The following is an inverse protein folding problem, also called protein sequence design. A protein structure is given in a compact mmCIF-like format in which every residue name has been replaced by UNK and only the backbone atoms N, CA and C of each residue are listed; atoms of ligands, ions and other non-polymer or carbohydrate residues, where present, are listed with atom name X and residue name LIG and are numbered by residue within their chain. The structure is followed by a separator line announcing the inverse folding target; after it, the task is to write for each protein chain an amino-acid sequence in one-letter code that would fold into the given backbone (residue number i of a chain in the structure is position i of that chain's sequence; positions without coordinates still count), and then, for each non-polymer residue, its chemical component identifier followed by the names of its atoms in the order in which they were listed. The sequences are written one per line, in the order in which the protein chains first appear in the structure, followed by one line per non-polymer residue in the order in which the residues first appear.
data_IF_130317551038
#
_entry.id   IF_130317551038
#
_cell.length_a   1.000
_cell.length_b   1.000
_cell.length_c   1.000
_cell.angle_alpha   90.00
_cell.angle_beta   90.00
_cell.angle_gamma   90.00
#
_symmetry.space_group_name_H-M   'P 1'
#
loop_
_entity.id
_entity.type
_entity.pdbx_description
1 polymer ?
#
# COMPACT_ATOMS: atom_id res chain seq x y z
N UNK A 1 30.68 15.80 -16.39
CA UNK A 1 31.24 14.43 -15.26
C UNK A 1 29.92 13.36 -14.92
N UNK A 2 30.39 12.31 -15.16
CA UNK A 2 29.64 11.49 -16.24
C UNK A 2 27.68 10.97 -16.21
N UNK A 3 27.21 11.40 -17.08
CA UNK A 3 25.45 10.73 -16.89
C UNK A 3 25.27 10.33 -17.90
N UNK A 4 26.24 9.90 -19.03
CA UNK A 4 26.05 8.80 -20.13
C UNK A 4 26.22 7.69 -20.59
N UNK A 5 26.44 7.00 -19.65
CA UNK A 5 26.45 5.33 -19.42
C UNK A 5 25.83 4.79 -19.03
N UNK A 6 24.57 4.87 -19.16
CA UNK A 6 23.31 3.61 -18.91
C UNK A 6 22.82 3.38 -20.31
N UNK A 7 23.56 2.20 -21.00
CA UNK A 7 23.54 2.01 -22.02
C UNK A 7 22.03 2.01 -22.77
N UNK A 8 21.51 2.38 -24.11
CA UNK A 8 20.59 2.33 -24.69
C UNK A 8 20.47 0.56 -25.00
N UNK A 9 21.28 -0.30 -25.08
CA UNK A 9 21.46 -1.41 -25.14
C UNK A 9 20.60 -2.81 -23.85
N UNK A 10 20.66 -1.74 -22.75
CA UNK A 10 20.32 -2.41 -21.32
C UNK A 10 18.66 -1.97 -21.47
N UNK A 11 17.90 -1.05 -22.64
CA UNK A 11 16.57 -0.67 -22.71
C UNK A 11 15.93 -1.42 -23.66
N UNK A 12 16.78 -1.79 -24.71
CA UNK A 12 16.07 -2.62 -25.51
C UNK A 12 15.81 -4.27 -25.29
N UNK A 13 15.88 -4.65 -24.18
CA UNK A 13 15.41 -6.13 -23.45
C UNK A 13 14.18 -5.93 -22.71
N UNK A 14 13.53 -4.64 -22.31
CA UNK A 14 12.70 -4.55 -21.70
C UNK A 14 11.81 -4.42 -22.51
N UNK A 15 11.09 -5.75 -22.64
CA UNK A 15 10.13 -6.01 -24.19
C UNK A 15 9.07 -5.07 -23.55
N UNK A 16 8.34 -4.77 -22.52
CA UNK A 16 6.90 -4.01 -22.27
C UNK A 16 6.80 -3.10 -21.15
N UNK A 17 6.97 -2.18 -21.86
CA UNK A 17 6.50 -0.94 -20.71
C UNK A 17 5.24 -1.00 -20.50
N UNK A 18 4.79 -1.89 -19.49
CA UNK A 18 3.79 -1.22 -18.85
C UNK A 18 4.19 0.19 -17.81
N UNK A 19 3.12 0.80 -18.11
CA UNK A 19 2.79 1.88 -17.25
C UNK A 19 2.15 1.40 -15.85
N UNK A 20 2.93 1.01 -14.97
CA UNK A 20 2.42 1.15 -14.01
C UNK A 20 1.94 2.51 -13.36
N UNK A 21 0.42 2.71 -13.62
CA UNK A 21 -0.75 3.67 -13.35
C UNK A 21 -0.52 3.96 -11.49
N UNK A 22 -0.92 5.16 -11.41
CA UNK A 22 -2.18 4.91 -10.20
C UNK A 22 -3.42 3.72 -10.15
N UNK A 23 -3.71 3.23 -9.12
CA UNK A 23 -5.46 2.76 -9.14
C UNK A 23 -6.08 3.13 -8.98
N UNK A 24 -7.27 2.57 -9.68
CA UNK A 24 -8.40 3.42 -9.22
C UNK A 24 -8.93 2.98 -8.18
N UNK A 25 -9.68 3.63 -7.72
CA UNK A 25 -10.72 2.94 -5.88
C UNK A 25 -10.95 1.23 -6.28
N UNK A 26 -11.22 0.79 -7.36
CA UNK A 26 -11.83 -0.43 -7.48
C UNK A 26 -10.57 -1.08 -7.54
N UNK A 27 -9.88 -1.24 -8.81
CA UNK A 27 -8.78 -1.92 -8.34
C UNK A 27 -7.90 -2.23 -7.10
N UNK A 28 -7.77 -0.68 -6.22
CA UNK A 28 -7.06 -0.81 -4.98
C UNK A 28 -7.73 -1.35 -4.39
N UNK A 29 -9.04 -1.21 -4.17
CA UNK A 29 -9.82 -2.75 -2.94
C UNK A 29 -9.32 -3.71 -3.45
N UNK A 30 -9.58 -4.36 -4.88
CA UNK A 30 -9.17 -5.69 -5.01
C UNK A 30 -7.55 -5.76 -4.57
N UNK A 31 -6.58 -4.85 -5.25
CA UNK A 31 -4.88 -5.66 -4.52
C UNK A 31 -5.50 -5.49 -2.76
N UNK A 32 -6.23 -5.02 -1.98
CA UNK A 32 -6.25 -5.12 -0.80
C UNK A 32 -6.79 -5.74 -0.04
N UNK A 33 -7.65 -6.40 -0.63
CA UNK A 33 -8.40 -7.73 -0.66
C UNK A 33 -7.46 -8.88 -0.89
N UNK A 34 -6.95 -9.04 -2.04
CA UNK A 34 -5.50 -10.06 -2.08
C UNK A 34 -4.61 -9.71 -0.94
N UNK A 35 -4.18 -9.15 -0.95
CA UNK A 35 -2.87 -9.09 0.04
C UNK A 35 -3.31 -8.85 1.92
N UNK A 36 -4.63 -8.80 1.98
CA UNK A 36 -4.98 -8.82 3.46
C UNK A 36 -5.15 -10.56 3.35
N UNK A 37 -5.54 -11.32 2.59
CA UNK A 37 -5.79 -12.28 2.58
C UNK A 37 -4.75 -13.17 2.15
N UNK A 38 -3.80 -12.80 1.68
CA UNK A 38 -2.15 -13.42 1.41
C UNK A 38 -1.39 -13.29 2.86
N UNK A 39 -1.35 -12.61 3.29
CA UNK A 39 -1.22 -11.76 5.00
C UNK A 39 -1.68 -12.10 6.50
N UNK A 40 -2.91 -13.37 5.82
CA UNK A 40 -3.61 -13.20 6.82
C UNK A 40 -4.67 -12.13 7.86
N UNK A 41 -4.50 -10.95 7.37
CA UNK A 41 -5.45 -9.71 7.78
C UNK A 41 -6.85 -9.82 7.70
N UNK A 42 -7.40 -9.75 8.37
CA UNK A 42 -9.37 -9.59 8.46
C UNK A 42 -9.41 -8.59 7.77
N UNK A 43 -9.82 -8.77 6.29
CA UNK A 43 -10.42 -7.84 5.70
C UNK A 43 -11.62 -7.46 5.68
N UNK A 44 -12.14 -6.09 6.04
CA UNK A 44 -13.22 -5.32 6.15
C UNK A 44 -13.80 -3.78 4.90
N UNK A 45 -14.49 -4.42 4.32
CA UNK A 45 -14.85 -3.20 3.33
C UNK A 45 -14.83 -1.59 4.39
N UNK A 46 -15.64 -1.29 5.51
CA UNK A 46 -15.55 -0.58 6.09
C UNK A 46 -14.04 0.29 6.36
N UNK A 47 -13.28 -1.04 6.78
CA UNK A 47 -11.99 -0.15 7.31
C UNK A 47 -11.38 0.25 6.00
N UNK A 48 -11.77 -0.37 4.87
CA UNK A 48 -11.06 -0.26 3.85
C UNK A 48 -11.62 1.11 3.09
N UNK A 49 -12.77 1.53 3.55
CA UNK A 49 -13.60 3.12 3.38
C UNK A 49 -12.72 4.08 4.22
N UNK A 50 -13.03 3.60 5.71
CA UNK A 50 -11.70 4.44 6.28
C UNK A 50 -10.70 5.00 6.22
N UNK A 51 -10.05 3.94 5.55
CA UNK A 51 -8.48 4.21 5.29
C UNK A 51 -8.15 5.24 4.42
N UNK A 52 -9.40 4.59 3.31
CA UNK A 52 -9.78 5.55 1.71
C UNK A 52 -9.77 7.48 2.39
N UNK A 53 -10.57 7.27 3.08
CA UNK A 53 -11.35 9.02 3.18
C UNK A 53 -10.25 9.54 4.12
N UNK A 54 -9.68 9.25 5.17
CA UNK A 54 -8.36 9.38 5.97
C UNK A 54 -7.65 9.78 5.47
N UNK A 55 -6.84 8.59 5.39
CA UNK A 55 -5.26 8.84 5.11
C UNK A 55 -4.86 9.05 3.84
N UNK A 56 -5.98 9.09 2.32
CA UNK A 56 -5.43 9.17 1.37
C UNK A 56 -6.62 10.52 0.43
N UNK A 57 -7.62 10.40 1.04
CA UNK A 57 -8.60 11.53 0.60
C UNK A 57 -8.23 12.94 1.23
N UNK A 58 -8.41 12.80 2.15
CA UNK A 58 -8.37 14.18 2.86
C UNK A 58 -7.22 14.81 3.02
N UNK A 59 -5.97 13.94 3.02
CA UNK A 59 -4.45 14.30 2.68
C UNK A 59 -4.25 14.12 1.59
N UNK A 60 -5.23 14.22 0.47
CA UNK A 60 -4.53 14.51 -1.39
C UNK A 60 -3.96 13.46 -1.34
N UNK A 61 -3.69 12.22 -1.16
CA UNK A 61 -2.52 11.06 -1.68
C UNK A 61 -3.26 10.24 -2.64
N UNK A 62 -1.85 10.16 -3.58
CA UNK A 62 -2.43 9.57 -4.26
C UNK A 62 -2.07 8.06 -3.85
N UNK A 63 -3.22 6.82 -4.80
CA UNK A 63 -3.12 5.58 -4.43
C UNK A 63 -1.62 5.01 -5.28
N UNK A 64 -1.66 3.93 -4.52
CA UNK A 64 -0.13 3.40 -5.34
C UNK A 64 -0.23 2.07 -4.83
N UNK A 65 -0.08 0.82 -6.17
CA UNK A 65 -0.22 -0.66 -5.70
C UNK A 65 0.65 -1.03 -4.89
N UNK A 66 1.53 -0.59 -4.41
CA UNK A 66 2.38 -1.28 -3.06
C UNK A 66 1.94 -1.31 -1.47
N UNK A 67 1.00 0.10 -1.47
CA UNK A 67 1.13 0.70 -0.39
C UNK A 67 -0.16 -0.49 0.60
N UNK A 68 -1.10 -1.23 -0.11
CA UNK A 68 -2.18 -2.05 0.42
C UNK A 68 -0.69 -3.29 1.19
N UNK A 69 -0.11 -3.83 0.24
CA UNK A 69 1.19 -4.55 1.32
C UNK A 69 1.80 -3.66 2.42
N UNK A 70 2.23 -2.48 2.13
CA UNK A 70 3.18 -2.10 3.39
C UNK A 70 2.21 -1.84 4.50
N UNK A 71 1.06 -1.57 4.34
CA UNK A 71 -0.45 -0.93 5.31
C UNK A 71 -0.24 -2.31 5.86
N UNK A 72 -0.44 -3.82 5.31
CA UNK A 72 -0.84 -4.90 5.97
C UNK A 72 0.50 -5.27 6.96
N UNK A 73 1.64 -5.35 6.28
CA UNK A 73 2.55 -5.01 7.17
C UNK A 73 3.07 -4.44 8.70
N UNK A 74 2.29 -3.01 8.27
CA UNK A 74 2.55 -2.03 9.46
C UNK A 74 0.95 -2.57 10.72
N UNK A 75 -0.25 -3.15 10.07
CA UNK A 75 -1.06 -4.07 11.07
C UNK A 75 -0.70 -4.99 11.67
N UNK A 76 0.36 -5.59 10.86
CA UNK A 76 0.90 -7.19 10.91
C UNK A 76 1.76 -6.64 12.39
N UNK A 77 2.68 -5.99 11.91
CA UNK A 77 3.59 -5.43 13.04
C UNK A 77 3.26 -5.05 14.48
N UNK A 78 2.22 -4.24 14.51
CA UNK A 78 1.73 -3.53 15.44
C UNK A 78 0.92 -4.67 15.93
N UNK A 79 0.06 -5.51 15.24
CA UNK A 79 -0.33 -6.26 15.77
C UNK A 79 0.32 -7.44 16.74
N UNK A 80 1.31 -7.88 16.56
CA UNK A 80 2.35 -8.97 16.75
C UNK A 80 2.91 -8.45 17.82
N UNK A 81 3.01 -7.01 17.93
CA UNK A 81 3.94 -6.27 19.16
C UNK A 81 2.21 -6.19 20.22
N UNK A 82 1.42 -5.36 20.36
CA UNK A 82 0.38 -5.82 20.92
C UNK A 82 -0.78 -6.92 21.49
N UNK A 83 -0.17 -8.03 20.79
CA UNK A 83 -0.13 -9.65 21.06
C UNK A 83 -2.12 -9.73 20.42
N UNK A 84 -2.28 -8.96 19.56
CA UNK A 84 -3.89 -8.94 19.31
C UNK A 84 -3.86 -9.28 17.64
N UNK A 85 -5.04 -10.17 17.24
CA UNK A 85 -5.22 -10.76 16.21
C UNK A 85 -5.22 -9.34 15.22
N UNK A 86 -4.61 -9.40 13.82
CA UNK A 86 -4.44 -8.45 12.97
C UNK A 86 -5.48 -7.87 12.04
N UNK A 87 -6.18 -6.94 12.20
CA UNK A 87 -7.73 -7.00 11.55
C UNK A 87 -7.79 -5.47 11.15
N UNK A 88 -8.21 -4.84 9.96
CA UNK A 88 -8.46 -3.68 9.24
C UNK A 88 -9.84 -3.17 10.70
N UNK A 89 -9.54 -2.82 11.58
CA UNK A 89 -10.11 -2.35 12.44
C UNK A 89 -9.54 -0.95 11.91
N UNK A 90 -10.54 0.02 12.93
CA UNK A 90 -10.10 1.78 12.66
C UNK A 90 -8.97 2.27 13.55
N UNK A 91 -8.65 1.61 15.12
CA UNK A 91 -7.18 1.67 15.98
C UNK A 91 -6.31 1.01 14.58
N UNK A 92 -6.34 -0.03 14.46
CA UNK A 92 -5.15 -0.66 13.53
C UNK A 92 -4.73 0.20 12.42
N UNK A 93 -5.53 0.77 11.99
CA UNK A 93 -5.32 1.43 10.60
C UNK A 93 -4.29 2.99 10.82
N UNK A 94 -5.34 3.68 12.17
CA UNK A 94 -4.69 5.05 12.19
C UNK A 94 -3.17 4.13 13.09
N UNK A 95 -2.58 3.13 13.26
CA UNK A 95 -0.94 2.99 13.90
C UNK A 95 -0.83 2.42 12.82
N UNK A 96 -1.14 1.73 11.81
CA UNK A 96 -0.27 2.05 10.34
C UNK A 96 -0.18 3.04 9.35
N UNK A 97 -1.23 3.77 9.19
CA UNK A 97 -1.35 4.93 8.61
C UNK A 97 0.10 5.87 9.17
N UNK A 98 -0.64 6.12 10.56
CA UNK A 98 0.88 6.97 11.65
C UNK A 98 1.95 6.53 11.06
N UNK A 99 2.16 5.39 11.45
CA UNK A 99 3.77 4.39 10.93
C UNK A 99 3.83 4.30 9.46
N UNK A 100 3.20 4.37 8.55
CA UNK A 100 3.77 4.20 7.10
C UNK A 100 3.87 5.32 6.47
N UNK A 101 2.69 6.66 6.78
CA UNK A 101 2.83 7.87 6.11
C UNK A 101 3.50 8.80 6.80
N UNK A 102 4.50 8.61 7.73
CA UNK A 102 5.47 10.26 8.73
C UNK A 102 5.98 10.72 7.42
N UNK A 103 5.80 11.95 7.47
CA UNK A 103 6.23 12.58 6.97
C UNK A 103 7.94 13.07 7.16
N UNK A 104 9.05 12.51 6.58
CA UNK A 104 10.41 13.58 7.17
C UNK A 104 10.62 14.56 6.77
#
# INVERSE_FOLDING_TARGET
PPKDLVDEAFLRRLRHKVEIGDPSYEEYREIFRRVAADKKVEYNDQGLAYLLQEWYIKRNRKLRASHPRDLCDQIIDISSYLSVPPTMSREMIDRAGQAYFVEI
#
